data_IF_321957636325
#
_entry.id   IF_321957636325
#
_cell.length_a   1.000
_cell.length_b   1.000
_cell.length_c   1.000
_cell.angle_alpha   90.00
_cell.angle_beta   90.00
_cell.angle_gamma   90.00
#
_symmetry.space_group_name_H-M   'P 1'
#
loop_
_entity.id
_entity.type
_entity.pdbx_description
1 polymer ?
#
# COMPACT_ATOMS: atom_id res chain seq x y z
N UNK A 1 14.13 3.11 -4.65
CA UNK A 1 14.38 2.08 -5.96
C UNK A 1 12.36 2.14 -5.83
N UNK A 2 11.88 1.85 -4.80
CA UNK A 2 10.44 1.38 -5.29
C UNK A 2 9.65 2.61 -5.68
N UNK A 3 10.07 4.09 -5.61
CA UNK A 3 9.05 4.93 -5.78
C UNK A 3 9.88 5.39 -7.37
N UNK A 4 11.24 4.73 -7.59
CA UNK A 4 11.41 5.09 -9.16
C UNK A 4 10.52 4.00 -9.79
N UNK A 5 10.60 3.04 -9.60
CA UNK A 5 9.58 1.79 -10.32
C UNK A 5 8.44 2.25 -10.33
N UNK A 6 7.84 2.39 -9.41
CA UNK A 6 6.24 3.13 -9.56
C UNK A 6 6.01 4.00 -10.77
N UNK A 7 7.21 5.20 -11.01
CA UNK A 7 7.18 6.00 -11.76
C UNK A 7 6.99 5.55 -13.57
N UNK A 8 8.72 4.27 -13.29
CA UNK A 8 9.39 4.03 -14.51
C UNK A 8 7.81 2.84 -15.06
N UNK A 9 7.54 2.22 -14.44
CA UNK A 9 6.54 1.23 -14.87
C UNK A 9 5.53 1.66 -16.11
N UNK A 10 4.79 2.60 -15.32
CA UNK A 10 3.38 2.98 -16.00
C UNK A 10 3.88 3.38 -17.53
N UNK A 11 5.18 4.36 -17.56
CA UNK A 11 6.18 4.53 -19.05
C UNK A 11 6.47 3.51 -19.90
N UNK A 12 6.88 2.21 -19.06
CA UNK A 12 7.13 1.39 -19.90
C UNK A 12 5.91 -0.39 -19.90
N UNK A 13 4.91 0.12 -19.81
CA UNK A 13 3.58 -0.86 -20.37
C UNK A 13 3.75 -1.84 -19.10
N UNK A 14 4.39 -1.75 -18.05
CA UNK A 14 4.07 -2.59 -17.06
C UNK A 14 3.52 -1.93 -15.91
N UNK A 15 2.30 -1.45 -15.92
CA UNK A 15 1.57 -0.69 -14.72
C UNK A 15 0.71 -2.04 -14.12
N UNK A 16 0.17 -2.76 -15.03
CA UNK A 16 -0.34 -4.01 -14.46
C UNK A 16 0.13 -4.85 -13.91
N UNK A 17 1.77 -4.79 -14.24
CA UNK A 17 2.59 -5.71 -13.13
C UNK A 17 2.78 -4.88 -11.62
N UNK A 18 3.01 -3.83 -11.35
CA UNK A 18 3.54 -3.22 -10.45
C UNK A 18 2.17 -2.92 -9.43
N UNK A 19 0.50 -2.99 -10.04
CA UNK A 19 -0.66 -3.15 -9.31
C UNK A 19 -0.36 -4.58 -8.67
N UNK A 20 -0.21 -5.84 -9.34
CA UNK A 20 -0.16 -6.77 -8.32
C UNK A 20 0.75 -7.50 -7.04
N UNK A 21 2.31 -6.70 -7.75
CA UNK A 21 2.85 -5.96 -6.21
C UNK A 21 2.38 -5.52 -5.14
N UNK A 22 1.56 -4.34 -5.27
CA UNK A 22 0.81 -3.74 -4.13
C UNK A 22 -0.40 -4.85 -4.01
N UNK A 23 -1.32 -5.51 -4.72
CA UNK A 23 -2.08 -6.47 -4.04
C UNK A 23 -1.60 -7.49 -2.77
N UNK A 24 -0.34 -7.84 -3.90
CA UNK A 24 0.12 -9.23 -3.17
C UNK A 24 0.80 -8.28 -1.65
N UNK A 25 1.61 -6.91 -1.71
CA UNK A 25 2.31 -6.41 -0.21
C UNK A 25 1.46 -6.62 1.12
N UNK A 26 -0.18 -6.50 1.19
CA UNK A 26 -0.61 -6.87 2.79
C UNK A 26 -0.56 -8.34 3.00
N UNK A 27 -0.66 -9.67 2.12
CA UNK A 27 -0.27 -10.90 2.18
C UNK A 27 1.29 -10.88 2.64
N UNK A 28 2.16 -10.64 1.94
CA UNK A 28 3.42 -10.47 2.50
C UNK A 28 3.99 -10.13 3.76
N UNK A 29 3.10 -8.77 3.89
CA UNK A 29 3.48 -8.25 5.37
C UNK A 29 2.58 -9.04 6.41
N UNK A 30 1.06 -9.20 6.54
CA UNK A 30 0.98 -10.53 7.39
C UNK A 30 2.32 -11.98 7.69
N UNK A 31 2.44 -12.23 6.50
CA UNK A 31 3.40 -13.30 6.41
C UNK A 31 4.71 -12.74 7.34
N UNK A 32 5.40 -11.82 7.20
CA UNK A 32 6.64 -11.51 7.74
C UNK A 32 6.30 -10.75 8.84
N UNK A 33 4.99 -10.33 9.49
CA UNK A 33 4.64 -10.14 10.64
C UNK A 33 4.55 -11.64 11.60
N UNK A 34 4.33 -12.63 10.99
CA UNK A 34 4.03 -13.73 11.72
C UNK A 34 5.31 -14.36 11.98
N UNK A 35 6.50 -14.35 10.89
CA UNK A 35 7.58 -15.38 10.45
C UNK A 35 8.89 -14.67 10.93
N UNK A 36 8.84 -13.07 11.05
CA UNK A 36 10.05 -12.32 11.31
C UNK A 36 9.40 -12.04 13.15
N UNK A 37 8.46 -11.41 12.81
CA UNK A 37 7.59 -10.73 14.60
C UNK A 37 7.39 -11.58 15.45
N UNK A 38 7.03 -12.71 14.81
CA UNK A 38 6.36 -13.52 15.55
C UNK A 38 4.73 -13.22 16.22
N UNK A 39 4.03 -12.23 15.20
CA UNK A 39 2.78 -11.62 15.68
C UNK A 39 1.72 -12.84 16.12
N UNK A 40 1.18 -12.54 17.02
CA UNK A 40 -0.53 -13.19 16.79
C UNK A 40 -1.21 -13.31 15.74
N UNK A 41 -1.73 -13.55 14.87
CA UNK A 41 -2.91 -13.63 13.91
C UNK A 41 -3.34 -14.44 15.07
N UNK A 42 -5.12 -13.86 14.98
CA UNK A 42 -6.52 -13.98 15.29
C UNK A 42 -7.16 -14.68 14.19
N UNK A 43 -7.96 -15.98 14.31
CA UNK A 43 -8.48 -16.70 12.99
C UNK A 43 -9.04 -16.14 12.19
N UNK A 44 -9.78 -14.93 12.58
CA UNK A 44 -10.31 -14.03 12.02
C UNK A 44 -9.50 -13.26 10.72
N UNK A 45 -8.41 -13.10 10.92
CA UNK A 45 -7.29 -12.45 10.12
C UNK A 45 -6.96 -13.24 9.30
N UNK A 46 -6.29 -14.59 10.10
CA UNK A 46 -6.02 -15.37 8.99
C UNK A 46 -6.70 -15.85 8.18
N UNK A 47 -8.48 -16.11 8.36
CA UNK A 47 -9.34 -16.55 7.02
C UNK A 47 -9.71 -15.06 6.19
N UNK A 48 -9.08 -13.96 6.22
CA UNK A 48 -8.78 -13.22 5.40
C UNK A 48 -8.16 -12.75 5.18
N UNK A 49 -6.87 -13.11 5.69
CA UNK A 49 -5.70 -13.33 4.28
C UNK A 49 -5.63 -14.40 3.71
N UNK A 50 -6.35 -15.51 3.52
CA UNK A 50 -6.55 -16.70 2.84
C UNK A 50 -7.74 -16.11 1.92
N UNK A 51 -8.57 -15.35 1.84
CA UNK A 51 -9.67 -14.76 1.00
C UNK A 51 -8.28 -13.92 0.29
N UNK A 52 -7.95 -13.06 0.63
CA UNK A 52 -6.99 -12.41 -0.04
C UNK A 52 -6.30 -12.32 -1.28
N UNK A 53 -5.48 -14.04 -0.24
CA UNK A 53 -4.71 -15.06 -0.93
C UNK A 53 -5.46 -15.44 -2.26
N UNK A 54 -6.45 -15.79 -2.28
CA UNK A 54 -7.04 -16.29 -3.33
C UNK A 54 -7.61 -15.95 -4.21
N UNK A 55 -7.74 -14.16 -4.00
CA UNK A 55 -8.70 -13.24 -4.72
C UNK A 55 -7.31 -12.77 -6.08
N UNK A 56 -6.60 -12.82 -4.90
CA UNK A 56 -5.16 -12.20 -5.56
C UNK A 56 -4.64 -13.20 -7.01
N UNK A 57 -4.56 -14.57 -6.16
CA UNK A 57 -4.40 -15.35 -7.27
C UNK A 57 -5.40 -15.34 -8.13
N UNK A 58 -6.76 -15.65 -7.98
CA UNK A 58 -8.02 -15.85 -9.39
C UNK A 58 -7.33 -14.53 -10.28
N UNK A 59 -6.73 -13.39 -9.72
CA UNK A 59 -6.72 -11.92 -10.43
C UNK A 59 -5.33 -12.45 -11.31
N UNK A 60 -4.32 -13.14 -10.85
CA UNK A 60 -2.93 -13.30 -11.61
C UNK A 60 -3.16 -14.13 -12.72
N UNK A 61 -3.70 -15.30 -12.46
CA UNK A 61 -4.04 -16.34 -13.19
C UNK A 61 -5.25 -15.73 -14.71
N UNK A 62 -5.78 -14.90 -14.00
CA UNK A 62 -6.98 -14.35 -15.71
C UNK A 62 -6.41 -13.27 -16.29
N UNK A 63 -5.22 -12.29 -15.63
CA UNK A 63 -4.22 -11.47 -16.62
C UNK A 63 -3.10 -11.61 -16.64
N UNK A 64 -3.00 -12.91 -16.83
CA UNK A 64 -1.27 -13.58 -17.33
C UNK A 64 -0.24 -13.81 -16.43
N UNK A 65 -0.35 -13.67 -15.01
CA UNK A 65 0.52 -14.59 -14.76
C UNK A 65 1.93 -12.96 -13.53
N UNK A 66 2.49 -13.64 -12.58
CA UNK A 66 3.49 -12.94 -12.18
C UNK A 66 4.40 -12.32 -12.78
N UNK A 67 4.88 -10.88 -12.66
CA UNK A 67 6.02 -10.54 -12.79
C UNK A 67 6.88 -10.09 -11.81
N UNK A 68 8.32 -9.74 -12.32
CA UNK A 68 9.63 -9.13 -11.29
C UNK A 68 8.92 -8.39 -10.73
N UNK A 69 8.61 -7.27 -11.49
CA UNK A 69 8.26 -5.83 -10.55
C UNK A 69 6.96 -6.22 -9.88
N UNK A 70 6.40 -6.95 -9.94
CA UNK A 70 5.45 -7.29 -8.26
C UNK A 70 6.07 -8.14 -7.66
N UNK A 71 7.38 -9.14 -7.90
CA UNK A 71 7.82 -9.58 -6.53
C UNK A 71 8.47 -8.10 -6.05
N UNK A 72 9.27 -7.72 -6.61
CA UNK A 72 10.40 -6.53 -6.13
C UNK A 72 9.30 -5.64 -5.05
N UNK A 73 8.25 -5.26 -5.81
CA UNK A 73 7.73 -3.91 -4.95
C UNK A 73 6.96 -4.66 -3.37
N UNK A 74 6.65 -6.03 -3.50
CA UNK A 74 5.68 -6.39 -2.52
C UNK A 74 7.57 -7.05 -1.48
N UNK A 75 8.30 -7.60 -2.11
CA UNK A 75 9.23 -7.93 -1.16
C UNK A 75 10.04 -6.81 -0.81
N UNK A 76 10.09 -5.40 -1.74
CA UNK A 76 10.80 -4.37 -1.03
C UNK A 76 10.71 -3.59 0.20
N UNK A 77 8.90 -3.74 -0.07
CA UNK A 77 8.20 -2.59 0.92
C UNK A 77 8.45 -3.23 1.94
N UNK A 78 8.14 -4.75 2.04
CA UNK A 78 7.97 -5.72 3.00
C UNK A 78 9.14 -5.45 4.11
N UNK A 79 10.32 -5.46 3.39
CA UNK A 79 11.36 -5.39 3.95
C UNK A 79 11.89 -4.12 4.16
N UNK A 80 11.44 -2.73 3.47
CA UNK A 80 12.12 -2.20 4.30
C UNK A 80 11.05 -1.64 5.81
N UNK A 81 9.46 -2.09 5.58
CA UNK A 81 9.04 -1.72 6.98
C UNK A 81 9.40 -2.65 7.72
N UNK A 82 9.72 -4.03 7.62
CA UNK A 82 10.61 -4.91 8.56
C UNK A 82 11.37 -4.32 9.19
N UNK A 83 12.46 -3.88 8.37
CA UNK A 83 13.91 -3.42 9.06
C UNK A 83 13.39 -2.10 9.61
N UNK A 84 13.24 -1.42 9.44
CA UNK A 84 12.52 0.09 10.18
C UNK A 84 11.73 -0.48 11.78
N UNK A 85 11.04 -1.65 11.56
CA UNK A 85 10.42 -2.04 13.02
C UNK A 85 11.51 -2.91 13.85
N UNK A 86 12.26 -3.59 13.20
CA UNK A 86 13.58 -4.15 13.76
C UNK A 86 14.68 -3.24 14.44
N UNK A 87 15.01 -2.17 13.40
CA UNK A 87 15.56 -0.88 14.15
C UNK A 87 14.98 -0.27 15.17
N UNK A 88 13.55 -0.10 15.33
CA UNK A 88 13.43 0.59 16.41
C UNK A 88 13.28 2.07 15.69
N UNK A 89 14.05 1.84 14.66
CA UNK A 89 14.20 3.25 14.11
C UNK A 89 13.01 4.44 13.42
N UNK A 90 11.87 3.99 13.99
CA UNK A 90 10.82 4.76 13.16
C UNK A 90 10.72 6.23 13.79
N UNK A 91 11.46 6.82 13.86
CA UNK A 91 11.47 8.31 13.99
C UNK A 91 10.91 9.02 12.97
N UNK A 92 9.82 10.16 13.10
CA UNK A 92 10.20 11.02 12.29
C UNK A 92 11.22 11.44 11.67
N UNK A 93 12.24 11.94 12.54
CA UNK A 93 13.51 12.16 11.99
C UNK A 93 14.04 11.41 11.04
N UNK A 94 14.60 10.26 11.35
CA UNK A 94 14.49 9.35 10.46
C UNK A 94 14.00 8.73 9.03
N UNK A 95 12.58 9.37 9.13
CA UNK A 95 11.72 9.86 7.91
C UNK A 95 12.46 10.69 7.20
N UNK A 96 12.45 11.79 7.97
CA UNK A 96 13.29 12.93 7.12
C UNK A 96 14.21 13.32 6.80
N UNK A 97 15.29 12.58 6.98
CA UNK A 97 16.65 11.96 6.34
C UNK A 97 16.45 11.05 5.35
N UNK A 98 15.68 10.14 5.26
CA UNK A 98 15.61 9.22 4.16
C UNK A 98 14.98 10.71 3.11
N UNK A 99 13.95 11.55 3.07
CA UNK A 99 13.39 12.06 2.75
C UNK A 99 14.43 13.16 2.16
N UNK A 100 15.25 13.77 3.18
CA UNK A 100 16.09 14.62 2.48
C UNK A 100 17.11 13.96 1.71
N UNK A 101 17.65 12.17 1.38
CA UNK A 101 18.38 12.05 0.67
C UNK A 101 18.44 11.57 -0.72
N UNK A 102 16.54 11.94 -0.94
CA UNK A 102 15.94 12.11 -2.46
C UNK A 102 16.20 13.26 -2.79
N UNK A 103 16.27 14.48 -2.22
CA UNK A 103 16.21 15.77 -2.66
C UNK A 103 18.24 16.38 -4.02
N UNK A 104 18.90 15.53 -4.14
CA UNK A 104 19.76 15.37 -4.76
C UNK A 104 19.05 14.52 -6.00
N UNK A 105 19.17 13.81 -5.54
CA UNK A 105 17.95 13.18 -7.59
C UNK A 105 17.02 13.62 -7.21
N UNK A 106 16.16 14.18 -7.02
CA UNK A 106 15.19 14.71 -7.37
C UNK A 106 15.63 15.83 -7.99
N UNK A 107 16.80 16.80 -7.75
CA UNK A 107 16.91 18.12 -8.69
C UNK A 107 17.28 17.55 -9.52
N UNK A 108 18.73 16.23 -10.35
CA UNK A 108 19.17 15.79 -11.04
C UNK A 108 17.82 15.52 -12.34
N UNK A 109 16.94 15.15 -12.19
CA UNK A 109 15.41 15.06 -12.99
C UNK A 109 15.08 15.92 -13.01
N UNK A 110 14.80 17.06 -12.25
CA UNK A 110 14.21 18.33 -12.43
C UNK A 110 15.06 18.81 -13.41
N UNK A 111 16.15 19.42 -13.29
CA UNK A 111 17.13 20.04 -14.04
C UNK A 111 17.17 19.41 -15.66
N UNK A 112 16.87 17.81 -15.81
CA UNK A 112 16.87 17.49 -17.14
C UNK A 112 15.14 17.31 -18.12
N UNK A 113 14.49 18.35 -16.88
CA UNK A 113 12.65 18.15 -17.24
C UNK A 113 12.68 19.64 -18.27
N UNK A 114 12.17 19.87 -19.15
CA UNK A 114 11.38 20.91 -19.63
C UNK A 114 10.58 21.14 -19.21
N UNK A 115 10.38 22.40 -18.36
CA UNK A 115 9.27 22.90 -17.75
C UNK A 115 8.40 23.17 -18.45
N UNK A 116 8.79 24.43 -19.87
CA UNK A 116 7.74 24.64 -20.53
C UNK A 116 7.24 24.23 -21.56
N UNK A 117 7.44 22.83 -21.68
CA UNK A 117 6.31 21.70 -22.45
C UNK A 117 5.45 21.27 -21.30
N UNK A 118 5.80 21.01 -19.71
CA UNK A 118 4.93 21.01 -18.76
C UNK A 118 3.78 22.05 -18.74
N UNK A 119 4.00 23.35 -18.52
CA UNK A 119 3.15 24.37 -18.15
C UNK A 119 2.52 24.41 -19.70
N UNK A 120 2.83 24.54 -20.53
CA UNK A 120 2.21 24.65 -21.65
C UNK A 120 0.71 23.67 -21.56
N UNK A 121 1.37 22.48 -21.37
CA UNK A 121 -0.05 20.83 -20.85
C UNK A 121 -0.77 21.26 -19.85
N UNK A 122 0.04 22.61 -18.74
CA UNK A 122 -1.16 22.56 -17.82
C UNK A 122 -0.69 23.89 -17.17
N UNK A 123 -1.63 25.18 -16.94
CA UNK A 123 -0.86 26.56 -16.63
C UNK A 123 -0.85 26.36 -14.89
N UNK A 124 -1.69 25.18 -14.52
CA UNK A 124 -1.97 25.39 -13.05
C UNK A 124 -1.07 24.41 -12.46
N UNK A 125 -0.07 23.80 -13.60
CA UNK A 125 0.69 22.78 -12.49
C UNK A 125 1.87 22.51 -11.39
N UNK A 126 2.27 23.97 -11.12
CA UNK A 126 2.85 24.52 -10.06
C UNK A 126 2.03 24.53 -8.78
N UNK A 127 1.04 24.85 -8.96
CA UNK A 127 -0.24 24.74 -7.86
C UNK A 127 -0.68 23.53 -7.37
N UNK A 128 -0.62 22.43 -8.54
CA UNK A 128 -1.05 21.01 -8.67
C UNK A 128 0.38 20.21 -8.05
N UNK A 129 1.50 20.62 -7.78
CA UNK A 129 2.75 19.92 -7.57
C UNK A 129 2.50 20.15 -6.26
N UNK A 130 2.63 21.54 -5.55
CA UNK A 130 2.55 21.95 -4.42
C UNK A 130 1.22 21.06 -3.84
N UNK A 131 0.06 21.09 -3.96
CA UNK A 131 -0.71 20.12 -3.57
C UNK A 131 -0.69 18.91 -3.59
N UNK A 132 -0.32 18.21 -4.70
CA UNK A 132 0.31 16.48 -4.21
C UNK A 132 1.06 16.49 -3.20
N UNK A 133 2.82 17.23 -3.42
CA UNK A 133 3.66 17.51 -2.51
C UNK A 133 3.26 17.23 -0.66
N UNK A 134 2.20 18.36 -0.88
CA UNK A 134 1.65 18.31 0.62
C UNK A 134 0.56 16.95 1.07
N UNK A 135 -0.29 16.61 0.60
CA UNK A 135 -1.04 15.59 0.22
C UNK A 135 -0.69 14.32 0.58
N UNK A 136 0.95 14.20 -0.32
CA UNK A 136 1.43 12.39 0.08
C UNK A 136 2.58 12.57 0.91
N UNK A 137 3.13 14.22 1.41
CA UNK A 137 4.23 13.90 2.33
C UNK A 137 3.25 14.22 4.08
N UNK A 138 1.94 14.33 4.50
CA UNK A 138 1.36 14.11 5.79
C UNK A 138 0.69 12.66 4.75
N UNK A 139 0.27 12.10 3.75
CA UNK A 139 -0.17 11.27 3.75
C UNK A 139 1.09 9.76 4.35
N UNK A 140 2.21 10.17 3.74
CA UNK A 140 3.37 9.43 4.34
C UNK A 140 3.70 9.85 5.77
N UNK A 141 3.70 10.76 6.11
CA UNK A 141 4.31 11.24 8.04
C UNK A 141 2.81 10.18 8.31
N UNK A 142 1.69 10.32 8.21
CA UNK A 142 0.55 9.41 8.86
C UNK A 142 0.92 7.87 8.92
N UNK A 143 1.20 7.70 8.07
CA UNK A 143 1.32 5.97 7.22
C UNK A 143 2.81 5.17 8.28
N UNK A 144 3.85 6.81 8.07
CA UNK A 144 4.90 5.66 9.43
C UNK A 144 4.54 5.78 10.43
N UNK A 145 3.91 7.02 11.07
CA UNK A 145 3.40 7.07 12.66
C UNK A 145 2.26 5.54 12.72
N UNK A 146 1.84 5.32 11.76
CA UNK A 146 0.87 3.98 11.86
C UNK A 146 1.54 2.81 12.13
N UNK A 147 2.74 3.05 11.33
CA UNK A 147 3.23 1.39 11.16
C UNK A 147 4.34 1.25 12.38
N UNK A 148 4.56 2.35 13.32
CA UNK A 148 4.80 2.56 14.26
C UNK A 148 3.74 2.28 16.18
N UNK A 149 2.47 2.80 15.81
CA UNK A 149 1.93 1.97 16.16
C UNK A 149 1.27 0.71 16.35
N UNK A 150 1.40 0.26 14.71
CA UNK A 150 0.55 -0.96 14.90
C UNK A 150 0.85 -2.08 14.50
N UNK A 151 0.46 -3.48 14.70
CA UNK A 151 1.43 -4.56 14.13
C UNK A 151 1.36 -4.95 12.55
N UNK A 152 2.84 -5.49 12.30
CA UNK A 152 3.10 -5.78 10.68
C UNK A 152 1.69 -6.07 10.34
N UNK A 153 1.38 -7.11 10.74
CA UNK A 153 -0.15 -7.52 10.29
C UNK A 153 -1.27 -7.25 10.05
N UNK A 154 -1.36 -6.09 11.17
CA UNK A 154 -2.74 -5.11 11.28
C UNK A 154 -2.15 -3.88 9.90
N UNK A 155 -1.14 -3.94 9.89
CA UNK A 155 -0.65 -2.30 8.89
C UNK A 155 -0.60 -3.10 7.41
N UNK A 156 0.15 -4.30 7.32
CA UNK A 156 -0.51 -5.00 5.90
C UNK A 156 -1.74 -4.90 5.31
N UNK A 157 -3.07 -5.53 6.22
CA UNK A 157 -4.06 -5.76 6.59
C UNK A 157 -4.76 -4.32 5.77
N UNK A 158 -4.63 -3.41 6.82
CA UNK A 158 -4.89 -2.31 6.09
C UNK A 158 -4.77 -1.54 4.71
N UNK A 159 -3.65 -2.05 4.24
CA UNK A 159 -3.13 -1.40 2.83
C UNK A 159 -3.98 -2.28 1.70
N UNK A 160 -5.41 -3.13 2.18
CA UNK A 160 -6.24 -3.25 1.26
C UNK A 160 -7.47 -2.36 1.02
N UNK A 161 -7.49 -1.28 2.74
CA UNK A 161 -8.41 -0.13 2.28
C UNK A 161 -8.16 0.97 1.26
N UNK A 162 -6.91 1.21 1.06
CA UNK A 162 -6.58 1.78 -0.26
C UNK A 162 -7.28 0.90 -1.54
N UNK A 163 -6.88 -0.05 -1.93
CA UNK A 163 -7.52 -0.56 -2.97
C UNK A 163 -8.62 -0.52 -3.12
N UNK A 164 -10.33 -0.56 -1.99
CA UNK A 164 -11.19 -0.46 -2.40
C UNK A 164 -11.62 1.03 -2.17
N UNK A 165 -10.63 1.97 -1.62
CA UNK A 165 -11.07 3.17 -1.87
C UNK A 165 -10.61 3.70 -3.74
N UNK A 166 -10.12 3.30 -3.94
CA UNK A 166 -9.25 3.51 -5.34
C UNK A 166 -10.16 3.03 -6.26
N UNK A 167 -10.92 1.70 -5.99
CA UNK A 167 -11.76 1.56 -7.15
C UNK A 167 -12.90 2.13 -6.93
N UNK A 168 -13.45 2.41 -5.84
CA UNK A 168 -14.80 3.72 -5.64
C UNK A 168 -14.45 4.85 -6.36
N UNK A 169 -12.90 5.19 -6.16
CA UNK A 169 -12.90 6.40 -7.06
C UNK A 169 -12.97 5.91 -8.59
N UNK A 170 -12.57 5.28 -8.81
CA UNK A 170 -12.32 4.50 -10.37
C UNK A 170 -13.88 5.13 -10.65
N UNK A 171 -15.10 4.11 -10.05
CA UNK A 171 -15.96 4.29 -10.30
C UNK A 171 -16.58 5.44 -10.32
N UNK A 172 -16.46 6.97 -9.29
CA UNK A 172 -16.87 7.93 -9.43
C UNK A 172 -15.99 8.87 -10.83
N UNK A 173 -15.28 8.31 -11.35
CA UNK A 173 -14.77 9.33 -12.45
C UNK A 173 -15.09 8.36 -13.33
N UNK A 174 -15.89 7.69 -13.50
CA UNK A 174 -16.94 6.56 -14.51
C UNK A 174 -15.84 5.54 -15.30
N UNK A 175 -14.96 4.98 -14.99
CA UNK A 175 -14.08 3.99 -15.09
C UNK A 175 -15.25 2.63 -15.12
N UNK A 176 -15.02 2.03 -16.20
CA UNK A 176 -15.70 0.67 -16.04
C UNK A 176 -14.67 -0.37 -15.59
N UNK A 177 -15.22 -1.47 -14.10
CA UNK A 177 -14.34 -2.11 -13.86
C UNK A 177 -14.02 -3.61 -15.01
N UNK A 178 -13.17 -4.08 -15.38
CA UNK A 178 -12.37 -5.38 -16.21
C UNK A 178 -13.78 -6.39 -15.50
N UNK A 179 -14.43 -7.30 -16.35
CA UNK A 179 -15.10 -8.54 -15.23
C UNK A 179 -13.98 -9.52 -14.78
N UNK A 180 -12.50 -9.68 -15.12
CA UNK A 180 -11.88 -10.45 -14.42
C UNK A 180 -11.16 -9.54 -13.37
N UNK A 181 -11.66 -8.29 -12.89
CA UNK A 181 -10.76 -8.14 -11.80
C UNK A 181 -12.56 -8.39 -10.82
N UNK A 182 -13.58 -8.86 -11.10
CA UNK A 182 -14.64 -8.98 -9.87
C UNK A 182 -14.44 -10.26 -8.74
N UNK A 183 -13.71 -11.38 -8.75
CA UNK A 183 -13.74 -11.96 -7.94
C UNK A 183 -12.76 -11.40 -7.15
N UNK A 184 -11.33 -10.55 -7.80
CA UNK A 184 -10.76 -10.11 -6.67
C UNK A 184 -11.12 -9.05 -5.75
N UNK A 185 -12.01 -7.83 -6.44
CA UNK A 185 -12.75 -7.25 -5.62
C UNK A 185 -13.86 -7.81 -4.65
N UNK A 186 -14.51 -8.69 -5.00
CA UNK A 186 -15.17 -9.53 -4.01
C UNK A 186 -14.63 -10.10 -2.84
N UNK A 187 -13.80 -10.90 -3.00
CA UNK A 187 -12.59 -11.35 -2.26
C UNK A 187 -12.03 -10.39 -1.23
N UNK A 188 -11.59 -9.09 -1.62
CA UNK A 188 -11.46 -7.84 -1.18
C UNK A 188 -12.10 -7.59 0.09
N UNK A 189 -13.21 -6.81 -0.48
CA UNK A 189 -14.68 -6.59 0.42
C UNK A 189 -14.89 -7.68 1.72
N UNK A 190 -15.08 -9.16 1.05
CA UNK A 190 -15.41 -9.81 2.48
C UNK A 190 -13.97 -10.14 3.36
N UNK A 191 -12.71 -9.86 2.94
CA UNK A 191 -11.31 -9.93 4.03
C UNK A 191 -11.73 -8.99 4.87
N UNK A 192 -11.98 -7.36 4.24
CA UNK A 192 -12.09 -6.44 4.86
C UNK A 192 -13.34 -6.22 6.04
N UNK A 193 -14.30 -6.67 5.67
CA UNK A 193 -15.23 -6.97 6.39
C UNK A 193 -14.76 -7.70 7.77
N UNK A 194 -13.91 -9.31 7.69
CA UNK A 194 -13.78 -9.67 8.49
C UNK A 194 -13.00 -9.41 9.66
N UNK A 195 -11.90 -8.16 8.78
CA UNK A 195 -10.98 -8.01 9.61
C UNK A 195 -11.72 -6.70 11.02
N UNK A 196 -12.52 -5.90 10.14
CA UNK A 196 -13.59 -4.89 11.03
C UNK A 196 -14.12 -5.69 12.05
N UNK A 197 -14.60 -7.10 11.96
CA UNK A 197 -15.56 -7.93 12.68
C UNK A 197 -14.42 -8.16 13.64
N UNK A 198 -13.52 -8.67 13.23
CA UNK A 198 -12.52 -8.91 14.73
C UNK A 198 -12.15 -7.56 15.24
N UNK A 199 -12.02 -6.59 14.82
CA UNK A 199 -11.76 -5.73 15.61
C UNK A 199 -12.94 -4.81 16.48
N UNK A 200 -14.17 -5.24 16.04
CA UNK A 200 -15.45 -4.60 16.76
C UNK A 200 -15.57 -5.74 17.79
N UNK A 201 -15.58 -6.89 17.19
CA UNK A 201 -15.52 -8.23 18.59
C UNK A 201 -14.49 -8.63 19.84
N UNK A 202 -13.43 -7.64 19.61
CA UNK A 202 -12.42 -7.62 20.12
C UNK A 202 -12.55 -6.20 21.08
N UNK A 203 -12.51 -5.31 20.62
CA UNK A 203 -13.18 -4.22 21.25
C UNK A 203 -14.60 -5.02 22.30
N UNK A 204 -15.44 -5.18 22.04
CA UNK A 204 -16.98 -5.23 23.24
C UNK A 204 -16.32 -6.09 23.90
N UNK A 205 -15.23 -7.51 23.77
CA UNK A 205 -14.68 -8.71 24.50
C UNK A 205 -14.21 -7.63 25.75
N UNK A 206 -13.26 -6.45 25.74
CA UNK A 206 -12.38 -5.65 26.73
C UNK A 206 -13.58 -5.29 26.96
N UNK A 207 -14.58 -4.90 26.55
CA UNK A 207 -15.58 -3.91 27.85
C UNK A 207 -16.17 -4.25 28.60
N UNK A 208 -16.65 -5.71 28.14
CA UNK A 208 -17.19 -6.46 29.52
C UNK A 208 -16.19 -6.95 30.54
N UNK A 209 -15.14 -6.82 30.49
CA UNK A 209 -13.84 -7.27 31.44
C UNK A 209 -13.47 -6.10 31.97
N UNK A 210 -14.00 -4.93 32.25
CA UNK A 210 -13.89 -3.66 32.71
C UNK A 210 -14.70 -3.20 34.08
N UNK A 211 -16.52 -3.88 33.71
CA UNK A 211 -17.24 -3.67 34.44
C UNK A 211 -17.40 -4.58 35.37
N UNK A 212 -16.58 -5.73 35.39
CA UNK A 212 -16.75 -6.49 36.62
C UNK A 212 -15.95 -6.06 38.06
#
# INVERSE_FOLDING_TARGET
FQMWLFLWAPNNGSSLSVSFGYLLLPIVMVAAGRLIFKERISTFKFIAVVIAALGVISNIVLKGGLSWEAIVICVGYTTYFSVRKALKNSDLASFCLEMLSLIPISIYFALQTDFAVVEQSNPNIWGLLVLLGLISGTALIAYVIASNMLPMNLLGLLGYVETILMVIISFLIGEEMDADSYPLFICLVLAMSLIIFDGVYKQRAKGKNHVV
#
